data_IF_317994110268
#
_entry.id   IF_317994110268
#
_cell.length_a   1.000
_cell.length_b   1.000
_cell.length_c   1.000
_cell.angle_alpha   90.00
_cell.angle_beta   90.00
_cell.angle_gamma   90.00
#
_symmetry.space_group_name_H-M   'P 1'
#
loop_
_entity.id
_entity.type
_entity.pdbx_description
1 polymer ?
#
# COMPACT_ATOMS: atom_id res chain seq x y z
N UNK A 1 3.06 9.37 29.04
CA UNK A 1 1.76 8.72 28.83
C UNK A 1 1.13 8.36 30.57
N UNK A 2 -0.18 8.35 30.75
CA UNK A 2 -1.02 8.43 31.75
C UNK A 2 -1.21 7.01 32.35
N UNK A 3 -1.14 6.00 31.01
CA UNK A 3 -1.35 4.74 30.90
C UNK A 3 -0.34 3.62 30.97
N UNK A 4 0.60 4.40 30.71
CA UNK A 4 2.18 3.65 29.98
C UNK A 4 3.28 4.36 30.99
N UNK A 5 3.18 4.32 32.32
CA UNK A 5 4.10 4.55 33.21
C UNK A 5 5.51 4.21 32.85
N UNK A 6 6.77 4.85 32.81
CA UNK A 6 7.92 4.40 32.87
C UNK A 6 8.18 3.27 31.85
N UNK A 7 7.30 3.44 30.85
CA UNK A 7 7.85 2.64 29.41
C UNK A 7 6.90 3.66 28.67
N UNK A 8 7.46 4.46 27.99
CA UNK A 8 7.26 5.12 26.85
C UNK A 8 8.51 6.31 26.80
N UNK A 9 8.66 6.85 25.73
CA UNK A 9 9.91 7.55 25.16
C UNK A 9 10.18 8.84 25.54
N UNK A 10 9.18 9.64 26.56
CA UNK A 10 9.18 10.58 27.41
C UNK A 10 9.98 10.41 29.02
N UNK A 11 9.57 9.17 29.21
CA UNK A 11 10.56 8.47 30.61
C UNK A 11 11.53 7.63 30.47
N UNK A 12 11.82 7.29 29.31
CA UNK A 12 12.96 6.14 29.03
C UNK A 12 13.29 6.39 27.89
N UNK A 13 15.17 6.70 28.01
CA UNK A 13 15.57 6.80 26.30
C UNK A 13 15.57 8.07 25.61
N UNK A 14 14.46 8.68 24.62
CA UNK A 14 15.31 9.78 23.99
C UNK A 14 14.56 11.03 24.65
N UNK A 15 13.45 10.99 25.73
CA UNK A 15 12.98 12.12 26.36
C UNK A 15 12.19 13.07 25.90
N UNK A 16 11.37 12.78 24.69
CA UNK A 16 10.67 13.25 23.66
C UNK A 16 9.49 12.21 22.99
N UNK A 17 8.82 13.47 23.22
CA UNK A 17 7.35 12.84 22.13
C UNK A 17 7.77 12.66 20.75
N UNK A 18 8.05 11.05 20.07
CA UNK A 18 8.42 11.16 19.01
C UNK A 18 7.61 11.16 17.88
N UNK A 19 5.69 10.53 18.60
CA UNK A 19 4.83 10.19 18.05
C UNK A 19 4.04 12.13 17.57
N UNK A 20 4.15 12.93 18.31
CA UNK A 20 3.66 14.27 18.32
C UNK A 20 4.88 15.19 17.28
N UNK A 21 6.06 14.70 17.70
CA UNK A 21 7.02 15.45 16.44
C UNK A 21 6.94 15.06 15.04
N UNK A 22 7.04 13.91 14.46
CA UNK A 22 6.87 13.29 13.38
C UNK A 22 5.54 13.94 12.99
N UNK A 23 4.30 13.84 13.73
CA UNK A 23 3.30 14.44 13.13
C UNK A 23 2.99 15.91 12.75
N UNK A 24 3.74 16.53 13.87
CA UNK A 24 3.66 18.00 13.52
C UNK A 24 4.87 18.14 12.10
N UNK A 25 5.90 17.65 12.35
CA UNK A 25 6.95 17.57 10.73
C UNK A 25 5.66 17.12 9.85
N UNK A 26 5.33 16.35 9.84
CA UNK A 26 4.72 15.58 8.21
C UNK A 26 3.05 16.83 8.21
N UNK A 27 3.02 17.25 8.86
CA UNK A 27 1.95 17.94 8.64
C UNK A 27 2.12 19.90 8.32
N UNK A 28 3.63 19.58 8.80
CA UNK A 28 3.86 21.31 9.00
C UNK A 28 4.64 21.05 7.05
N UNK A 29 5.52 19.94 7.06
CA UNK A 29 6.08 20.26 5.92
C UNK A 29 5.77 19.60 4.67
N UNK A 30 4.72 18.28 4.77
CA UNK A 30 4.35 17.96 3.47
C UNK A 30 2.53 17.73 3.90
N UNK A 31 1.63 19.00 3.88
CA UNK A 31 0.70 18.75 3.97
C UNK A 31 -0.58 17.69 3.35
N UNK A 32 -0.10 17.23 2.23
CA UNK A 32 -0.73 16.24 1.21
C UNK A 32 -0.41 15.09 1.78
N UNK A 33 0.78 14.40 2.56
CA UNK A 33 1.08 13.11 3.15
C UNK A 33 0.06 12.81 4.58
N UNK A 34 -0.81 11.97 4.35
CA UNK A 34 -1.88 11.64 5.49
C UNK A 34 -1.46 11.05 6.89
N UNK A 35 -1.75 11.21 7.97
CA UNK A 35 -0.67 10.34 8.92
C UNK A 35 -1.45 9.75 9.87
N UNK A 36 -1.04 8.41 9.69
CA UNK A 36 -1.67 7.26 10.10
C UNK A 36 -0.53 6.61 11.50
N UNK A 37 -1.59 5.95 12.47
CA UNK A 37 -0.71 5.12 13.72
C UNK A 37 -0.99 3.67 13.89
N UNK A 38 0.11 3.08 13.90
CA UNK A 38 -0.33 1.40 14.07
C UNK A 38 0.17 1.35 15.30
N UNK A 39 -1.00 0.78 16.22
CA UNK A 39 -1.21 -0.15 17.48
C UNK A 39 -1.14 -1.60 17.65
N UNK A 40 -0.42 -1.78 18.67
CA UNK A 40 0.03 -3.59 18.74
C UNK A 40 -1.42 -3.43 20.28
N UNK A 41 -2.47 -4.05 20.35
CA UNK A 41 -3.61 -4.62 21.09
C UNK A 41 -3.12 -5.33 22.36
N UNK A 42 -1.98 -6.62 21.83
CA UNK A 42 -1.26 -7.10 23.10
C UNK A 42 0.12 -5.91 23.19
N UNK A 43 0.55 -6.95 24.54
CA UNK A 43 1.69 -6.30 25.22
C UNK A 43 2.14 -7.40 25.87
N UNK A 44 3.45 -7.99 25.19
CA UNK A 44 3.94 -9.40 25.59
C UNK A 44 3.78 -9.28 27.49
N UNK A 45 4.60 -8.32 27.91
CA UNK A 45 4.90 -8.48 29.33
C UNK A 45 4.52 -7.75 29.94
N UNK A 46 3.35 -6.86 29.24
CA UNK A 46 1.91 -6.28 30.77
C UNK A 46 1.64 -7.20 31.26
N UNK A 47 1.52 -7.08 32.91
CA UNK A 47 1.29 -7.75 34.47
C UNK A 47 -0.35 -7.88 33.56
N UNK A 48 -1.17 -6.98 33.26
CA UNK A 48 -2.66 -7.26 33.17
C UNK A 48 -2.74 -8.29 32.31
N UNK A 49 -2.10 -7.67 30.94
CA UNK A 49 -2.03 -9.11 30.00
C UNK A 49 -2.27 -10.20 30.08
N UNK A 50 -0.96 -10.39 30.76
CA UNK A 50 -0.84 -12.06 31.25
C UNK A 50 -1.60 -12.29 32.08
N UNK A 51 -2.46 -11.73 33.40
CA UNK A 51 -3.34 -12.21 34.19
C UNK A 51 -4.98 -12.04 33.37
N UNK A 52 -5.22 -11.44 32.43
CA UNK A 52 -6.41 -11.97 31.13
C UNK A 52 -5.96 -12.85 30.77
N UNK A 53 -4.36 -12.89 30.05
CA UNK A 53 -4.31 -14.60 29.44
C UNK A 53 -4.37 -15.55 30.27
N UNK A 54 -3.91 -15.70 31.36
CA UNK A 54 -3.88 -16.83 32.24
C UNK A 54 -5.07 -17.33 32.60
N UNK A 55 -6.12 -16.36 32.45
CA UNK A 55 -7.74 -16.28 32.93
C UNK A 55 -8.16 -16.60 31.84
N UNK A 56 -7.57 -17.20 30.33
CA UNK A 56 -8.57 -17.32 29.13
C UNK A 56 -9.49 -16.09 29.06
N UNK A 57 -8.61 -14.71 28.99
CA UNK A 57 -9.60 -13.97 28.79
C UNK A 57 -10.56 -13.58 29.51
N UNK A 58 -11.60 -14.15 30.32
CA UNK A 58 -12.21 -14.17 30.48
C UNK A 58 -12.39 -12.62 31.75
N UNK A 59 -11.70 -12.22 31.60
CA UNK A 59 -11.44 -10.60 32.33
C UNK A 59 -10.80 -9.66 30.99
N UNK A 60 -11.28 -8.72 31.06
CA UNK A 60 -10.27 -7.62 30.15
C UNK A 60 -10.00 -6.46 31.11
N UNK A 61 -9.06 -6.60 32.49
CA UNK A 61 -8.58 -5.73 33.02
C UNK A 61 -7.42 -4.96 32.11
N UNK A 62 -6.68 -5.48 31.38
CA UNK A 62 -5.90 -4.67 30.27
C UNK A 62 -6.88 -3.99 29.42
N UNK A 63 -7.32 -4.77 28.44
CA UNK A 63 -8.37 -4.06 27.78
C UNK A 63 -8.93 -2.61 28.59
N UNK A 64 -8.97 -2.19 29.26
CA UNK A 64 -10.25 -1.60 30.03
C UNK A 64 -9.08 -0.04 30.45
N UNK A 65 -8.08 -0.93 31.22
CA UNK A 65 -7.50 0.20 31.69
C UNK A 65 -6.23 0.44 30.92
N UNK A 66 -5.34 -0.16 30.12
CA UNK A 66 -4.33 0.14 29.38
C UNK A 66 -4.86 0.29 27.82
N UNK A 67 -5.46 -0.22 26.77
CA UNK A 67 -5.56 -0.39 25.62
C UNK A 67 -6.60 0.58 25.32
N UNK A 68 -8.07 0.86 25.40
CA UNK A 68 -9.12 1.57 25.39
C UNK A 68 -8.41 2.71 25.96
N UNK A 69 -8.06 2.91 27.03
CA UNK A 69 -7.33 4.81 27.38
C UNK A 69 -6.29 5.10 26.65
N UNK A 70 -5.75 4.03 26.00
CA UNK A 70 -4.23 4.43 25.16
C UNK A 70 -4.83 4.96 23.79
N UNK A 71 -5.56 3.98 23.38
CA UNK A 71 -6.20 4.01 21.70
C UNK A 71 -7.24 5.36 21.95
N UNK A 72 -7.93 5.84 23.06
CA UNK A 72 -8.52 7.19 22.86
C UNK A 72 -7.59 8.34 22.70
N UNK A 73 -6.33 8.14 23.82
CA UNK A 73 -5.36 8.93 24.21
C UNK A 73 -4.69 9.23 22.85
N UNK A 74 -4.16 8.39 22.02
CA UNK A 74 -3.81 9.00 20.70
C UNK A 74 -4.16 9.39 19.48
N UNK A 75 -5.77 9.11 19.99
CA UNK A 75 -6.80 9.69 18.54
C UNK A 75 -7.22 10.84 19.06
N UNK A 76 -6.94 11.01 20.34
CA UNK A 76 -7.56 12.63 20.58
C UNK A 76 -6.04 13.44 20.89
N UNK A 77 -4.57 12.96 21.12
CA UNK A 77 -4.25 13.71 21.27
C UNK A 77 -3.18 14.07 19.75
N UNK A 78 -3.11 13.28 18.53
CA UNK A 78 -2.31 13.05 17.49
C UNK A 78 -3.36 13.10 16.09
N UNK A 79 -4.54 12.63 16.58
CA UNK A 79 -6.05 12.80 15.20
C UNK A 79 -5.27 12.30 14.11
N UNK A 80 -4.90 11.00 14.10
CA UNK A 80 -4.83 10.48 12.91
C UNK A 80 -5.79 9.91 11.59
N UNK A 81 -5.20 10.03 10.50
CA UNK A 81 -5.71 9.24 9.15
C UNK A 81 -5.85 7.84 9.07
N UNK A 82 -5.53 7.44 10.04
CA UNK A 82 -5.65 6.03 10.21
C UNK A 82 -5.11 5.36 10.94
N UNK A 83 -5.83 4.61 11.83
CA UNK A 83 -5.92 3.47 13.10
C UNK A 83 -5.20 2.14 12.34
N UNK A 84 -4.13 1.38 12.04
CA UNK A 84 -3.77 0.41 11.87
C UNK A 84 -3.48 -0.77 13.06
N UNK A 85 -4.55 -1.62 13.65
CA UNK A 85 -4.14 -2.15 14.46
C UNK A 85 -3.71 -3.50 14.35
N UNK A 86 -2.75 -4.46 15.43
CA UNK A 86 -1.80 -5.27 15.33
C UNK A 86 -2.11 -6.17 16.30
N UNK A 87 -1.45 -7.39 16.66
CA UNK A 87 -1.80 -8.37 18.22
C UNK A 87 -2.89 -8.80 18.35
N UNK A 88 -4.01 -9.19 17.63
CA UNK A 88 -5.05 -9.39 17.67
C UNK A 88 -5.17 -11.15 17.61
N UNK A 89 -3.87 -11.92 17.26
CA UNK A 89 -4.26 -13.33 17.19
C UNK A 89 -4.45 -14.08 18.35
N UNK A 90 -4.35 -13.23 19.78
CA UNK A 90 -4.58 -13.86 20.98
C UNK A 90 -6.09 -14.12 21.36
N UNK A 91 -7.09 -13.21 21.23
CA UNK A 91 -8.38 -13.39 21.09
C UNK A 91 -9.47 -12.17 20.11
N UNK A 92 -10.55 -13.00 20.96
CA UNK A 92 -11.79 -12.35 20.06
C UNK A 92 -12.19 -10.77 19.96
N UNK A 93 -12.74 -9.80 19.37
CA UNK A 93 -13.14 -8.73 19.07
C UNK A 93 -13.27 -8.33 20.47
N UNK A 94 -14.81 -8.99 20.90
CA UNK A 94 -15.02 -8.69 22.18
C UNK A 94 -14.27 -9.01 23.17
N UNK A 95 -12.85 -9.59 23.84
CA UNK A 95 -12.41 -9.13 24.86
C UNK A 95 -11.69 -7.77 24.61
N UNK A 96 -11.13 -7.54 23.11
CA UNK A 96 -10.55 -6.23 22.82
C UNK A 96 -11.46 -5.14 22.71
N UNK A 97 -12.79 -4.66 22.73
CA UNK A 97 -14.10 -4.01 22.85
C UNK A 97 -13.64 -3.32 21.60
N UNK A 98 -13.03 -3.87 20.89
CA UNK A 98 -13.14 -3.36 19.15
C UNK A 98 -14.70 -2.61 18.90
N UNK A 99 -15.43 -3.60 19.02
CA UNK A 99 -16.54 -2.52 18.54
C UNK A 99 -17.22 -1.23 19.07
N UNK A 100 -16.80 -1.61 20.72
CA UNK A 100 -17.00 0.04 21.51
C UNK A 100 -16.14 0.71 20.98
N UNK A 101 -14.42 0.62 20.76
CA UNK A 101 -13.67 1.64 20.13
C UNK A 101 -14.18 2.19 18.88
N UNK A 102 -14.31 1.47 18.16
CA UNK A 102 -14.65 1.64 16.78
C UNK A 102 -15.97 2.12 16.13
N UNK A 103 -17.13 2.10 17.26
CA UNK A 103 -18.20 2.57 17.30
C UNK A 103 -17.74 4.29 18.30
N UNK A 104 -16.89 4.59 18.87
CA UNK A 104 -16.56 5.88 19.13
C UNK A 104 -16.02 6.40 18.22
N UNK A 105 -14.61 6.04 17.70
CA UNK A 105 -14.00 6.02 16.80
C UNK A 105 -14.58 6.67 15.57
N UNK A 106 -15.95 6.32 15.02
CA UNK A 106 -16.80 6.54 13.80
C UNK A 106 -17.92 7.51 14.22
N UNK A 107 -18.18 7.77 15.28
CA UNK A 107 -19.85 8.39 16.09
C UNK A 107 -19.00 9.59 16.32
N UNK A 108 -17.74 9.75 17.24
CA UNK A 108 -17.76 10.83 18.69
C UNK A 108 -16.40 11.38 18.41
N UNK A 109 -15.33 10.52 17.73
CA UNK A 109 -13.75 10.95 17.72
C UNK A 109 -13.83 12.44 17.31
N UNK A 110 -12.41 12.92 17.31
CA UNK A 110 -12.11 14.33 16.22
C UNK A 110 -11.94 14.16 14.97
N UNK A 111 -12.12 12.83 14.78
CA UNK A 111 -11.52 12.37 13.27
C UNK A 111 -12.31 11.50 12.49
N UNK A 112 -13.57 11.47 13.13
CA UNK A 112 -14.78 10.36 12.72
C UNK A 112 -14.76 10.93 11.52
N UNK A 113 -14.52 11.80 10.71
CA UNK A 113 -15.10 11.81 9.51
C UNK A 113 -13.97 11.57 8.15
N UNK A 114 -13.08 11.28 8.55
CA UNK A 114 -11.63 11.10 7.77
C UNK A 114 -11.44 9.85 8.65
N UNK A 115 -11.12 9.23 9.10
CA UNK A 115 -10.28 8.04 9.73
C UNK A 115 -11.18 6.87 9.29
N UNK A 116 -9.54 6.01 8.75
CA UNK A 116 -10.24 4.98 8.40
C UNK A 116 -9.37 3.54 9.17
N UNK A 117 -9.79 2.23 9.15
CA UNK A 117 -8.98 1.29 9.99
C UNK A 117 -8.57 0.22 9.25
N UNK A 118 -7.93 -0.62 9.79
CA UNK A 118 -7.42 -1.85 8.89
C UNK A 118 -8.49 -3.13 9.63
N UNK A 119 -8.42 -4.83 9.04
CA UNK A 119 -9.03 -5.25 9.40
C UNK A 119 -8.43 -6.16 10.99
N UNK A 120 -7.39 -6.04 11.54
CA UNK A 120 -6.90 -6.71 12.49
C UNK A 120 -7.48 -6.36 13.99
N UNK A 121 -8.61 -6.37 14.23
CA UNK A 121 -9.41 -6.36 15.26
C UNK A 121 -9.74 -7.36 16.20
N UNK A 122 -9.29 -8.48 15.91
CA UNK A 122 -9.66 -9.68 16.75
C UNK A 122 -9.71 -10.95 15.69
N UNK A 123 -9.83 -12.21 16.58
CA UNK A 123 -9.89 -13.40 15.82
C UNK A 123 -10.90 -13.07 14.99
N UNK A 124 -11.23 -13.81 13.71
CA UNK A 124 -12.37 -13.60 12.86
C UNK A 124 -12.48 -12.55 11.43
N UNK A 125 -11.94 -11.30 12.22
CA UNK A 125 -12.15 -9.76 11.90
C UNK A 125 -10.92 -10.02 10.64
N UNK A 126 -9.98 -10.45 10.73
CA UNK A 126 -8.80 -10.36 9.39
C UNK A 126 -9.53 -10.95 7.90
N UNK A 127 -9.69 -9.91 6.84
CA UNK A 127 -10.06 -10.03 5.36
C UNK A 127 -11.71 -10.22 5.29
N UNK A 128 -12.22 -9.99 6.67
CA UNK A 128 -13.70 -9.78 6.69
C UNK A 128 -14.14 -8.54 7.10
N UNK A 129 -13.83 -7.69 8.07
CA UNK A 129 -13.90 -6.38 8.35
C UNK A 129 -13.38 -4.65 8.67
N UNK A 130 -13.09 -4.32 8.06
CA UNK A 130 -11.96 -2.96 8.31
C UNK A 130 -12.71 -2.07 7.08
N UNK A 131 -12.14 -0.99 7.19
CA UNK A 131 -12.32 0.11 6.66
C UNK A 131 -11.37 -0.38 4.78
N UNK A 132 -10.53 -1.32 5.37
CA UNK A 132 -9.54 -1.60 4.11
C UNK A 132 -9.15 -2.88 4.65
N UNK A 133 -8.60 -4.66 3.99
CA UNK A 133 -8.07 -5.17 4.65
C UNK A 133 -6.49 -5.49 3.62
N UNK A 134 -6.09 -5.93 5.15
CA UNK A 134 -4.69 -6.55 4.78
C UNK A 134 -4.27 -7.94 4.91
N UNK A 135 -5.58 -8.88 5.31
CA UNK A 135 -5.86 -10.38 4.84
C UNK A 135 -4.78 -11.39 5.77
N UNK A 136 -3.41 -10.68 5.71
CA UNK A 136 -1.94 -11.44 6.11
C UNK A 136 -0.75 -10.46 5.57
N UNK A 137 0.41 -10.65 6.44
CA UNK A 137 1.61 -10.02 6.21
C UNK A 137 1.73 -9.77 4.86
N UNK A 138 2.58 -9.32 3.92
CA UNK A 138 2.49 -9.20 2.85
C UNK A 138 1.91 -9.54 1.99
N UNK A 139 -0.11 -9.12 2.00
CA UNK A 139 -0.97 -9.59 1.13
C UNK A 139 -0.59 -8.67 0.10
N UNK A 140 -0.41 -9.87 -0.92
CA UNK A 140 -0.82 -9.36 -2.48
C UNK A 140 -1.58 -10.52 -2.84
N UNK A 141 -2.95 -10.22 -3.49
CA UNK A 141 -3.92 -11.06 -4.19
C UNK A 141 -3.70 -11.66 -5.84
N UNK A 142 -3.03 -10.71 -6.14
CA UNK A 142 -2.24 -10.49 -7.58
C UNK A 142 -3.82 -10.70 -8.36
N UNK A 143 -4.79 -10.59 -8.17
CA UNK A 143 -6.61 -10.04 -8.49
C UNK A 143 -6.78 -9.34 -7.84
N UNK A 144 -7.78 -8.36 -8.85
CA UNK A 144 -8.37 -7.50 -8.71
C UNK A 144 -9.17 -7.70 -7.34
N UNK A 145 -9.38 -7.57 -5.72
CA UNK A 145 -10.54 -7.36 -4.84
C UNK A 145 -11.53 -6.70 -5.47
N UNK A 146 -12.96 -6.71 -4.67
CA UNK A 146 -13.79 -6.37 -4.76
C UNK A 146 -14.12 -5.33 -3.55
N UNK A 147 -13.26 -5.58 -2.67
CA UNK A 147 -13.11 -4.91 -0.94
C UNK A 147 -11.72 -3.81 -1.20
N UNK A 148 -11.84 -2.67 -0.89
CA UNK A 148 -10.71 -1.92 -1.02
C UNK A 148 -9.19 -2.95 -0.18
N UNK A 149 -8.28 -2.73 -0.11
CA UNK A 149 -7.33 -3.53 0.32
C UNK A 149 -5.73 -2.99 0.28
N UNK A 150 -4.98 -3.12 1.44
CA UNK A 150 -3.35 -2.96 1.50
C UNK A 150 -2.41 -3.76 1.39
N UNK A 151 -1.43 -3.77 0.61
CA UNK A 151 -0.11 -4.70 1.00
C UNK A 151 1.12 -3.82 1.69
N UNK A 152 0.76 -4.32 3.07
CA UNK A 152 1.49 -3.89 4.54
C UNK A 152 2.67 -4.72 3.88
N UNK A 153 4.03 -4.10 3.60
CA UNK A 153 4.78 -4.94 3.39
C UNK A 153 6.40 -4.20 3.94
N UNK A 154 7.54 -5.05 3.58
CA UNK A 154 9.12 -4.45 4.29
C UNK A 154 9.95 -4.29 3.05
N UNK A 155 11.17 -3.26 2.99
CA UNK A 155 12.32 -3.36 1.76
C UNK A 155 13.46 -4.41 2.48
N UNK A 156 13.44 -4.62 3.97
CA UNK A 156 14.09 -5.62 3.95
C UNK A 156 13.23 -6.95 3.74
N UNK A 157 13.82 -8.20 3.29
CA UNK A 157 12.71 -9.06 3.04
C UNK A 157 12.50 -9.92 4.42
N UNK A 158 13.23 -10.43 5.11
CA UNK A 158 13.45 -10.58 6.59
C UNK A 158 12.80 -9.66 7.93
N UNK A 159 12.74 -8.48 7.94
CA UNK A 159 11.97 -7.84 8.78
C UNK A 159 11.65 -6.69 8.87
N UNK A 160 10.74 -6.15 9.50
CA UNK A 160 9.75 -4.86 9.50
C UNK A 160 10.83 -3.92 10.74
N UNK A 161 11.50 -4.33 11.91
CA UNK A 161 12.75 -3.64 12.64
C UNK A 161 14.02 -3.62 11.62
N UNK A 162 14.75 -2.94 12.29
CA UNK A 162 16.44 -2.52 11.77
C UNK A 162 17.24 -3.73 11.76
N UNK A 163 17.83 -4.63 11.18
CA UNK A 163 18.45 -5.58 11.38
C UNK A 163 20.13 -4.95 11.41
N UNK A 164 20.84 -5.28 12.32
CA UNK A 164 22.40 -4.98 12.50
C UNK A 164 23.34 -5.94 10.93
N UNK A 165 22.86 -6.68 11.04
CA UNK A 165 23.66 -8.13 9.82
C UNK A 165 22.65 -7.98 8.64
N UNK A 166 22.09 -7.35 8.26
CA UNK A 166 21.23 -7.36 6.71
C UNK A 166 22.82 -7.28 6.06
N UNK A 167 22.40 -7.76 4.93
CA UNK A 167 22.75 -7.40 3.61
C UNK A 167 22.26 -7.54 2.29
N UNK A 168 23.31 -6.46 0.96
CA UNK A 168 22.24 -6.28 0.13
C UNK A 168 21.21 -6.97 -0.44
N UNK A 169 21.60 -8.41 -0.46
CA UNK A 169 20.48 -9.41 -0.87
C UNK A 169 19.09 -9.44 -0.36
N UNK A 170 19.10 -9.17 1.00
CA UNK A 170 17.87 -9.25 1.99
C UNK A 170 17.35 -7.85 1.72
N UNK A 171 17.57 -6.89 0.79
CA UNK A 171 16.52 -5.75 0.25
C UNK A 171 16.00 -5.68 -0.99
N UNK A 172 14.74 -5.37 -0.97
CA UNK A 172 14.50 -5.62 -2.58
C UNK A 172 15.06 -4.35 -3.09
N UNK A 173 15.56 -5.27 -4.48
CA UNK A 173 15.64 -4.15 -5.43
C UNK A 173 14.53 -3.07 -5.78
N UNK A 174 15.21 -2.08 -6.74
CA UNK A 174 14.33 -1.22 -6.98
C UNK A 174 13.06 -2.03 -8.20
N UNK A 175 13.83 -2.92 -8.97
CA UNK A 175 12.96 -2.95 -10.07
C UNK A 175 11.93 -4.16 -9.55
N UNK A 176 12.38 -4.72 -7.99
CA UNK A 176 11.08 -5.75 -7.54
C UNK A 176 10.37 -5.09 -6.41
N UNK A 177 10.73 -3.89 -6.07
CA UNK A 177 9.36 -2.81 -5.84
C UNK A 177 8.98 -2.06 -6.50
N UNK A 178 9.27 -1.86 -7.57
CA UNK A 178 8.49 -1.05 -8.96
C UNK A 178 7.59 -2.02 -9.28
N UNK A 179 7.72 -3.23 -9.80
CA UNK A 179 7.03 -4.46 -10.16
C UNK A 179 6.04 -5.05 -8.58
N UNK A 180 6.19 -4.88 -7.40
CA UNK A 180 5.45 -4.64 -6.30
C UNK A 180 4.23 -3.46 -6.28
N UNK A 181 4.69 -2.51 -6.31
CA UNK A 181 4.18 -1.45 -6.30
C UNK A 181 2.67 -1.76 -7.67
N UNK A 182 3.47 -1.48 -8.78
CA UNK A 182 2.38 -1.89 -10.10
C UNK A 182 1.55 -2.72 -10.44
N UNK A 183 1.64 -4.27 -9.64
CA UNK A 183 1.28 -5.19 -9.09
C UNK A 183 -0.17 -4.68 -8.58
N UNK A 184 0.03 -4.12 -7.23
CA UNK A 184 -0.52 -3.68 -5.83
C UNK A 184 -1.94 -2.92 -6.41
N UNK A 185 -0.98 -2.03 -7.36
CA UNK A 185 -2.35 -1.19 -7.53
C UNK A 185 -3.33 -1.39 -8.29
N UNK A 186 -2.39 -1.98 -9.66
CA UNK A 186 -3.64 -2.70 -10.78
C UNK A 186 -4.60 -3.35 -10.70
N UNK A 187 -4.35 -3.99 -9.09
CA UNK A 187 -5.32 -4.91 -8.49
C UNK A 187 -6.13 -4.14 -7.26
N UNK A 188 -6.30 -2.68 -7.13
CA UNK A 188 -7.16 -1.80 -6.50
C UNK A 188 -6.78 -1.61 -5.16
N UNK A 189 -5.05 -2.29 -4.39
CA UNK A 189 -4.80 -1.86 -3.34
C UNK A 189 -3.92 -0.72 -3.01
N UNK A 190 -4.41 -0.66 -2.33
CA UNK A 190 -2.98 0.54 -1.82
C UNK A 190 -1.64 -0.45 -1.40
N UNK A 191 0.03 0.64 -1.44
CA UNK A 191 0.94 -0.21 -0.85
C UNK A 191 1.58 0.87 0.51
N UNK A 192 1.63 0.06 1.40
CA UNK A 192 2.19 0.25 2.40
C UNK A 192 3.77 -0.05 2.99
N UNK A 193 5.18 0.91 2.21
CA UNK A 193 6.40 0.23 2.60
C UNK A 193 6.70 0.64 4.00
N UNK A 194 7.12 -0.23 4.71
CA UNK A 194 7.71 -0.07 5.52
C UNK A 194 9.44 -0.24 5.56
N UNK A 195 9.86 1.18 6.70
CA UNK A 195 11.49 1.25 6.97
C UNK A 195 11.44 0.82 8.10
N UNK A 196 13.21 0.60 8.46
CA UNK A 196 13.16 0.55 9.77
C UNK A 196 14.58 1.09 10.24
N UNK A 197 14.52 2.34 11.19
CA UNK A 197 15.27 3.02 11.49
C UNK A 197 16.01 2.34 12.42
N UNK A 198 17.53 3.23 12.25
CA UNK A 198 18.33 2.81 13.42
C UNK A 198 17.83 3.54 14.83
N UNK A 199 18.70 2.81 15.85
CA UNK A 199 18.67 3.23 17.12
C UNK A 199 18.39 4.86 17.44
N UNK A 200 19.32 5.53 16.88
CA UNK A 200 19.62 6.37 16.70
C UNK A 200 19.18 7.48 15.62
N UNK A 201 17.54 6.85 15.19
CA UNK A 201 17.21 7.77 14.48
C UNK A 201 17.02 7.74 13.14
N UNK A 202 17.93 6.97 12.25
CA UNK A 202 18.93 7.48 10.85
C UNK A 202 17.98 6.41 9.58
N UNK A 203 17.63 6.43 8.89
CA UNK A 203 17.21 5.57 8.24
C UNK A 203 18.45 4.99 7.02
N UNK A 204 18.81 3.61 7.08
CA UNK A 204 19.55 2.64 6.28
C UNK A 204 19.86 3.42 5.09
N UNK A 205 21.33 3.89 4.59
CA UNK A 205 21.31 4.34 3.72
C UNK A 205 20.83 3.81 2.19
N UNK A 206 20.66 2.18 2.21
CA UNK A 206 20.13 1.57 1.23
C UNK A 206 18.62 1.71 1.37
N UNK A 207 18.06 1.97 2.12
CA UNK A 207 16.48 2.09 2.22
C UNK A 207 16.22 3.42 1.76
N UNK A 208 17.20 4.54 1.92
CA UNK A 208 17.19 5.42 1.39
C UNK A 208 17.33 5.89 0.06
N UNK A 209 18.27 5.21 -0.44
CA UNK A 209 18.65 4.93 -1.84
C UNK A 209 17.37 4.63 -2.57
N UNK A 210 16.51 3.17 -1.95
CA UNK A 210 15.74 2.70 -2.33
C UNK A 210 14.26 3.96 -2.72
N UNK A 211 13.61 4.59 -1.81
CA UNK A 211 12.65 5.53 -1.42
C UNK A 211 13.21 6.69 -2.40
N UNK A 212 14.25 6.95 -2.75
CA UNK A 212 14.72 8.06 -3.39
C UNK A 212 14.39 7.92 -5.25
N UNK A 213 14.70 6.78 -5.42
CA UNK A 213 14.75 6.24 -6.56
C UNK A 213 13.21 5.58 -7.09
N UNK A 214 12.61 5.07 -5.97
CA UNK A 214 10.91 5.26 -6.63
C UNK A 214 10.44 6.91 -6.21
N UNK A 215 10.62 7.31 -5.60
CA UNK A 215 10.59 9.17 -5.71
C UNK A 215 10.62 9.49 -7.15
N UNK A 216 11.96 9.37 -7.95
CA UNK A 216 12.52 9.51 -9.15
C UNK A 216 11.51 9.32 -10.03
N UNK A 217 11.12 7.54 -9.74
CA UNK A 217 10.47 7.18 -10.72
C UNK A 217 8.72 7.62 -10.50
N UNK A 218 8.10 7.72 -9.51
CA UNK A 218 7.06 8.00 -9.46
C UNK A 218 6.65 10.04 -9.94
N UNK A 219 8.09 10.93 -9.62
CA UNK A 219 7.97 11.93 -10.22
C UNK A 219 7.41 12.15 -11.64
N UNK A 220 8.28 10.83 -12.48
CA UNK A 220 7.64 10.97 -13.82
C UNK A 220 6.58 10.09 -14.42
N UNK A 221 6.00 9.03 -13.28
CA UNK A 221 5.20 7.93 -13.48
C UNK A 221 3.97 7.93 -12.72
N UNK A 222 4.12 8.83 -12.22
CA UNK A 222 2.87 8.93 -10.60
C UNK A 222 1.20 9.01 -11.38
N UNK A 223 1.52 10.10 -12.72
CA UNK A 223 0.23 10.04 -13.10
C UNK A 223 -0.63 8.84 -13.70
N UNK A 224 0.04 7.70 -13.74
CA UNK A 224 -0.61 6.32 -13.56
C UNK A 224 -0.85 5.44 -12.23
N UNK A 225 -0.37 6.04 -10.97
CA UNK A 225 -0.35 5.46 -9.80
C UNK A 225 -1.44 6.18 -9.30
N UNK A 226 -1.06 7.65 -8.90
CA UNK A 226 -1.97 8.60 -8.34
C UNK A 226 -3.43 8.66 -8.37
N UNK A 227 -4.16 8.45 -7.96
CA UNK A 227 -5.54 8.40 -8.23
C UNK A 227 -6.29 7.52 -9.22
N UNK A 228 -5.38 6.45 -9.34
CA UNK A 228 -5.93 5.95 -10.91
C UNK A 228 -6.53 4.53 -10.03
N UNK A 229 -7.49 3.99 -11.13
CA UNK A 229 -8.55 2.85 -10.61
C UNK A 229 -7.79 1.34 -11.72
N UNK A 230 -8.22 0.42 -11.11
CA UNK A 230 -7.65 -0.81 -11.67
C UNK A 230 -8.46 -0.77 -13.31
N UNK A 231 -8.11 -1.18 -13.89
CA UNK A 231 -8.47 -1.35 -15.77
C UNK A 231 -9.88 -2.05 -15.97
N UNK A 232 -10.17 -2.78 -16.72
CA UNK A 232 -11.03 -3.70 -16.89
C UNK A 232 -10.28 -5.33 -16.75
N UNK A 233 -8.58 -4.66 -17.49
CA UNK A 233 -8.05 -5.82 -17.21
C UNK A 233 -6.63 -5.58 -16.31
N UNK A 234 -6.22 -6.84 -15.46
CA UNK A 234 -5.17 -6.01 -14.07
C UNK A 234 -4.03 -6.45 -15.42
N UNK A 235 -3.66 -7.33 -15.86
CA UNK A 235 -2.15 -7.68 -16.91
C UNK A 235 -2.57 -8.00 -18.19
N UNK A 236 -1.54 -7.89 -19.24
CA UNK A 236 -1.66 -8.47 -20.61
C UNK A 236 -1.47 -10.19 -20.43
N UNK A 237 -2.18 -10.50 -21.07
CA UNK A 237 -2.15 -12.01 -21.07
C UNK A 237 -1.17 -12.82 -21.82
N UNK A 238 -0.28 -12.18 -23.24
CA UNK A 238 0.55 -12.34 -23.70
C UNK A 238 1.97 -11.73 -23.17
N UNK A 239 2.01 -10.38 -23.10
CA UNK A 239 3.41 -9.93 -22.81
C UNK A 239 3.12 -10.22 -20.97
N UNK A 240 4.48 -11.38 -20.84
CA UNK A 240 4.39 -10.93 -19.43
C UNK A 240 4.81 -9.74 -18.13
N UNK A 241 4.49 -9.53 -17.43
CA UNK A 241 5.35 -8.16 -16.82
C UNK A 241 4.61 -7.00 -17.17
N UNK A 242 3.29 -7.10 -17.65
CA UNK A 242 2.84 -5.86 -18.58
C UNK A 242 1.43 -5.82 -17.40
N UNK A 243 1.13 -4.31 -16.92
CA UNK A 243 0.07 -4.54 -15.89
C UNK A 243 -0.85 -3.27 -16.41
N UNK A 244 -1.84 -2.70 -15.69
CA UNK A 244 -2.94 -1.63 -16.62
C UNK A 244 -3.39 -1.14 -15.49
N UNK A 245 -3.88 0.30 -15.32
CA UNK A 245 -4.24 1.08 -14.52
C UNK A 245 -4.94 2.04 -15.32
N UNK A 246 -6.22 2.56 -14.88
CA UNK A 246 -6.67 4.12 -15.64
C UNK A 246 -6.84 5.17 -14.90
N UNK A 247 -7.15 5.69 -15.17
CA UNK A 247 -7.14 7.15 -14.72
C UNK A 247 -7.70 8.82 -15.73
N UNK A 248 -8.69 8.93 -15.63
CA UNK A 248 -9.62 9.46 -16.57
C UNK A 248 -10.10 8.75 -17.72
N UNK A 249 -9.57 9.55 -19.16
CA UNK A 249 -9.85 8.43 -20.46
C UNK A 249 -8.74 7.99 -20.53
N UNK A 250 -7.86 7.81 -19.85
CA UNK A 250 -6.13 7.41 -19.99
C UNK A 250 -6.34 5.90 -19.90
N UNK A 251 -5.93 5.13 -20.60
CA UNK A 251 -5.49 3.92 -19.68
C UNK A 251 -3.68 3.80 -19.77
N UNK A 252 -3.00 3.41 -18.52
CA UNK A 252 -1.67 2.99 -18.72
C UNK A 252 -1.44 1.43 -18.74
N UNK A 253 -0.60 1.54 -19.82
CA UNK A 253 0.33 -0.09 -19.60
C UNK A 253 2.00 0.09 -18.85
N UNK A 254 1.84 -0.45 -18.05
CA UNK A 254 3.00 -0.02 -17.02
C UNK A 254 3.84 -1.42 -17.43
N UNK A 255 5.26 -1.32 -17.97
CA UNK A 255 6.00 -2.85 -18.82
C UNK A 255 7.10 -2.70 -17.99
N UNK A 256 7.11 -3.58 -16.85
CA UNK A 256 8.73 -3.90 -16.18
C UNK A 256 10.00 -4.20 -17.21
N UNK A 257 9.86 -4.78 -18.26
CA UNK A 257 10.97 -5.17 -19.02
C UNK A 257 10.84 -4.28 -20.58
N UNK A 258 12.40 -4.07 -20.76
CA UNK A 258 12.08 -3.50 -21.75
C UNK A 258 12.20 -4.21 -23.03
N UNK A 259 11.36 -4.01 -24.23
CA UNK A 259 11.18 -5.15 -24.90
C UNK A 259 12.25 -4.85 -26.06
N UNK A 260 12.86 -6.05 -26.46
CA UNK A 260 14.59 -6.41 -26.77
C UNK A 260 14.24 -6.01 -28.09
N UNK A 261 13.51 -5.90 -28.73
CA UNK A 261 13.31 -5.65 -30.19
C UNK A 261 12.59 -4.23 -30.10
N UNK A 262 12.43 -3.75 -29.63
CA UNK A 262 11.85 -2.42 -29.12
C UNK A 262 9.81 -2.40 -29.60
N UNK A 263 9.81 -3.86 -29.70
CA UNK A 263 8.00 -3.82 -30.25
C UNK A 263 7.51 -4.66 -28.82
N UNK A 264 6.74 -4.06 -28.38
CA UNK A 264 5.72 -4.53 -27.30
C UNK A 264 4.20 -5.37 -28.05
N UNK A 265 3.28 -6.22 -27.85
CA UNK A 265 2.55 -6.50 -28.06
C UNK A 265 1.62 -6.52 -27.16
N UNK A 266 0.07 -5.82 -26.90
CA UNK A 266 -0.47 -6.08 -25.57
C UNK A 266 -2.19 -6.94 -26.69
N UNK A 267 -2.27 -8.55 -25.88
CA UNK A 267 -3.19 -8.53 -26.40
C UNK A 267 -4.45 -8.60 -25.74
N UNK A 268 -4.21 -7.74 -24.56
CA UNK A 268 -5.90 -7.40 -23.75
C UNK A 268 -6.18 -6.00 -24.47
N UNK A 269 -6.01 -5.30 -25.22
CA UNK A 269 -5.80 -4.06 -25.43
C UNK A 269 -5.96 -3.74 -27.08
N UNK A 270 -7.25 -3.36 -27.65
CA UNK A 270 -7.99 -3.11 -28.81
C UNK A 270 -7.74 -1.30 -29.16
N UNK A 271 -6.89 -0.82 -30.02
CA UNK A 271 -7.13 -0.09 -30.55
C UNK A 271 -8.49 0.53 -31.17
N UNK A 272 -8.68 1.78 -31.44
CA UNK A 272 -9.67 2.37 -32.78
C UNK A 272 -8.65 3.73 -33.69
N UNK A 273 -9.73 4.00 -34.64
CA UNK A 273 -8.80 5.01 -35.47
C UNK A 273 -8.15 6.32 -34.92
N UNK A 274 -8.86 6.51 -33.21
CA UNK A 274 -8.69 7.63 -32.92
C UNK A 274 -7.68 7.23 -31.72
N UNK A 275 -7.39 6.04 -31.45
CA UNK A 275 -5.83 5.70 -30.24
C UNK A 275 -4.47 6.61 -30.80
N UNK A 276 -4.65 6.89 -29.65
CA UNK A 276 -2.86 7.91 -29.21
C UNK A 276 -2.34 7.05 -28.42
N UNK A 277 -0.81 6.71 -28.63
CA UNK A 277 -0.31 5.90 -27.48
C UNK A 277 1.22 6.49 -27.42
N UNK A 278 1.31 7.13 -26.48
CA UNK A 278 2.74 7.66 -26.00
C UNK A 278 3.77 7.18 -24.66
N UNK A 279 4.40 7.93 -24.25
CA UNK A 279 5.24 6.73 -23.33
C UNK A 279 5.44 8.12 -22.44
N UNK A 280 5.76 8.07 -21.01
CA UNK A 280 5.92 8.77 -20.04
C UNK A 280 7.75 8.69 -19.89
N UNK A 281 7.57 9.78 -19.63
CA UNK A 281 9.69 10.19 -19.61
C UNK A 281 10.08 10.30 -20.92
N UNK A 282 9.12 9.85 -22.51
CA UNK A 282 9.69 10.54 -23.65
C UNK A 282 10.14 11.60 -23.73
N UNK A 283 10.99 12.32 -23.83
CA UNK A 283 11.32 13.65 -23.88
C UNK A 283 11.25 14.24 -25.56
N UNK A 284 10.63 12.96 -26.15
CA UNK A 284 10.60 13.64 -28.25
C UNK A 284 8.80 14.01 -27.77
N UNK A 285 8.50 13.05 -27.07
CA UNK A 285 6.49 12.86 -26.77
C UNK A 285 5.95 12.81 -27.85
N UNK A 286 6.69 12.16 -28.89
CA UNK A 286 6.49 11.96 -29.82
C UNK A 286 5.30 10.35 -29.76
N UNK A 287 4.04 10.86 -30.52
CA UNK A 287 2.97 9.41 -31.47
C UNK A 287 3.90 8.24 -31.36
N UNK A 288 3.67 7.27 -30.62
CA UNK A 288 4.04 5.77 -31.14
C UNK A 288 3.39 5.25 -32.13
N UNK A 289 3.98 4.74 -32.91
CA UNK A 289 2.95 3.82 -34.46
C UNK A 289 2.91 2.64 -33.76
N UNK A 290 1.52 2.32 -33.74
CA UNK A 290 1.07 0.94 -34.08
C UNK A 290 0.82 0.35 -34.82
N UNK A 291 0.18 -0.92 -34.37
CA UNK A 291 -0.30 -1.79 -35.64
C UNK A 291 -1.38 -2.77 -35.12
N UNK A 292 -2.71 -3.31 -35.83
CA UNK A 292 -3.27 -4.27 -34.63
C UNK A 292 -2.56 -5.37 -35.58
N UNK A 293 -2.38 -6.48 -34.89
CA UNK A 293 -2.21 -7.75 -34.78
C UNK A 293 -2.89 -9.07 -34.65
N UNK A 294 -3.42 -9.86 -35.55
CA UNK A 294 -3.66 -10.95 -34.64
C UNK A 294 -3.58 -11.42 -33.15
N UNK A 295 -2.56 -11.07 -32.55
CA UNK A 295 -2.61 -11.26 -31.59
C UNK A 295 -2.84 -10.02 -30.18
N UNK A 296 -2.87 -9.03 -30.77
CA UNK A 296 -3.26 -7.70 -30.51
C UNK A 296 -2.46 -6.70 -30.72
N UNK A 297 -2.86 -5.62 -29.80
CA UNK A 297 -1.92 -3.77 -30.11
C UNK A 297 -0.43 -4.31 -30.26
N UNK A 298 0.08 -3.74 -31.78
CA UNK A 298 1.58 -4.06 -31.48
C UNK A 298 1.78 -2.81 -31.67
N UNK A 299 2.64 -1.94 -30.51
CA UNK A 299 3.20 -1.23 -29.92
C UNK A 299 4.79 -1.22 -30.82
N UNK A 300 5.29 0.16 -31.08
CA UNK A 300 6.94 0.51 -31.87
C UNK A 300 7.00 1.30 -30.19
N UNK A 301 8.15 0.59 -29.62
CA UNK A 301 8.76 1.66 -28.46
C UNK A 301 9.96 3.30 -29.02
N UNK A 302 10.01 3.99 -28.45
CA UNK A 302 10.94 4.82 -28.55
C UNK A 302 12.64 4.57 -28.71
N UNK A 303 13.14 5.07 -28.99
CA UNK A 303 14.92 5.42 -29.07
C UNK A 303 14.92 5.20 -26.95
N UNK A 304 15.75 4.20 -26.65
CA UNK A 304 15.59 3.76 -25.34
C UNK A 304 16.29 4.78 -24.32
N UNK A 305 17.50 5.91 -25.41
CA UNK A 305 18.08 7.04 -25.25
C UNK A 305 17.28 7.78 -25.00
N UNK A 306 15.95 8.45 -25.60
CA UNK A 306 15.39 9.29 -25.65
C UNK A 306 13.90 9.22 -24.22
N UNK A 307 14.02 8.42 -23.19
CA UNK A 307 13.39 7.96 -22.35
C UNK A 307 14.51 8.30 -20.69
N UNK A 308 13.43 9.24 -20.22
CA UNK A 308 14.14 9.21 -19.45
C UNK A 308 14.13 8.46 -17.97
N UNK A 309 13.01 8.25 -17.98
CA UNK A 309 12.11 6.86 -16.75
C UNK A 309 13.43 5.50 -16.43
N UNK A 310 13.60 4.92 -15.46
CA UNK A 310 14.39 3.97 -15.67
C UNK A 310 13.67 2.68 -14.64
N UNK A 311 14.44 1.64 -15.07
CA UNK A 311 13.50 0.28 -14.23
C UNK A 311 12.28 -0.13 -14.67
N UNK A 312 11.25 0.85 -14.82
CA UNK A 312 9.97 0.51 -15.32
C UNK A 312 9.32 1.65 -16.35
N UNK A 313 8.48 1.21 -17.24
CA UNK A 313 8.41 1.93 -18.37
C UNK A 313 6.75 2.17 -18.32
N UNK A 314 6.23 3.40 -18.33
CA UNK A 314 4.32 3.57 -18.63
C UNK A 314 4.28 4.01 -20.26
N UNK A 315 3.42 3.44 -20.92
CA UNK A 315 2.40 4.01 -22.21
C UNK A 315 1.58 4.33 -21.53
N UNK A 316 1.18 5.91 -21.76
CA UNK A 316 -0.51 6.54 -22.04
C UNK A 316 -0.98 6.36 -22.91
N UNK A 317 -1.89 5.60 -23.23
CA UNK A 317 -2.94 5.07 -23.90
C UNK A 317 -4.04 6.11 -23.98
N UNK A 318 -4.74 6.82 -24.90
CA UNK A 318 -6.35 7.07 -25.08
C UNK A 318 -6.73 6.68 -26.06
N UNK A 319 -8.18 6.46 -26.07
CA UNK A 319 -9.10 5.55 -27.23
C UNK A 319 -9.05 4.13 -27.38
N UNK A 320 -8.74 3.79 -26.36
CA UNK A 320 -8.72 2.10 -26.51
C UNK A 320 -9.60 1.02 -25.49
N UNK A 321 -10.00 -0.09 -25.86
CA UNK A 321 -10.87 -0.87 -25.18
C UNK A 321 -10.50 -2.22 -25.23
N UNK A 322 -10.44 -2.61 -24.22
CA UNK A 322 -10.40 -3.75 -23.26
C UNK A 322 -10.86 -4.89 -24.83
N UNK A 323 -9.99 -6.17 -25.34
CA UNK A 323 -10.75 -7.32 -25.41
C UNK A 323 -11.57 -8.17 -24.90
N UNK A 324 -12.52 -7.94 -25.11
CA UNK A 324 -13.55 -8.52 -24.40
C UNK A 324 -13.22 -10.41 -24.09
N UNK A 325 -13.30 -10.80 -23.10
CA UNK A 325 -13.00 -12.59 -22.68
C UNK A 325 -14.69 -12.18 -23.09
N UNK A 326 -14.76 -13.32 -24.29
CA UNK A 326 -16.04 -14.04 -24.23
C UNK A 326 -17.01 -14.25 -22.98
N UNK A 327 -17.43 -13.89 -22.24
CA UNK A 327 -18.21 -13.91 -21.14
C UNK A 327 -19.78 -13.28 -21.35
N UNK A 328 -20.16 -12.90 -22.33
CA UNK A 328 -21.69 -12.58 -22.45
C UNK A 328 -22.47 -13.36 -22.58
N UNK A 329 -22.16 -14.46 -22.50
CA UNK A 329 -23.62 -16.09 -22.80
C UNK A 329 -24.18 -16.13 -21.61
N UNK A 330 -23.67 -16.09 -20.39
CA UNK A 330 -23.99 -17.08 -19.18
C UNK A 330 -24.71 -15.38 -18.34
N UNK A 331 -25.26 -14.34 -18.61
CA UNK A 331 -26.13 -13.55 -18.13
C UNK A 331 -27.48 -13.70 -18.12
N UNK A 332 -28.53 -14.46 -19.20
CA UNK A 332 -29.70 -14.05 -19.77
C UNK A 332 -30.11 -15.63 -19.42
N UNK A 333 -30.07 -16.47 -17.88
CA UNK A 333 -30.63 -17.69 -17.35
C UNK A 333 -30.44 -17.88 -16.09
N UNK A 334 -30.71 -17.07 -14.86
CA UNK A 334 -31.15 -18.13 -13.76
C UNK A 334 -31.93 -17.03 -12.72
#
# INVERSE_FOLDING_TARGET
SKNSFSWNSMDVGPKRDLVGDLARAIRKTTPHIHFGLYYSLLEWFNPLYLIDKANDFQTNDYITRKVIPDLIDIVNDYEPDVIWSDGDWDAYDWYFNSTVFLAWLFNDSPVKDTVVVNDRWGIGVLCTHGSFYSCSDRYNPGVLQAHKWENAMTLDKLSWGYRRNTVLSDYLTIEELLETLTETISCGGNILINVGPTHDGMLPPLMEERLLQMGEWLRINGEAIYSSTPWVVQNDTLTRGVWFTSAGESVYAIVLNWPKNGLLTLAAVKSSTDTVVTMLGDSTQQKLPTAEVPQGLQINFPSRADVSSQWVWVLKMNAVSSVSKGTDEMRNKH
#
